data_IF_799440229531
#
_entry.id   IF_799440229531
#
_cell.length_a   1.000
_cell.length_b   1.000
_cell.length_c   1.000
_cell.angle_alpha   90.00
_cell.angle_beta   90.00
_cell.angle_gamma   90.00
#
_symmetry.space_group_name_H-M   'P 1'
#
loop_
_entity.id
_entity.type
_entity.pdbx_description
1 polymer ?
#
# COMPACT_ATOMS: atom_id res chain seq x y z
N UNK A 1 10.43 -17.75 -19.71
CA UNK A 1 9.90 -18.09 -18.38
C UNK A 1 8.65 -17.89 -17.76
N UNK A 2 7.87 -16.80 -17.69
CA UNK A 2 6.99 -16.45 -17.24
C UNK A 2 5.80 -17.35 -17.69
N UNK A 3 5.58 -17.25 -19.07
CA UNK A 3 4.67 -17.70 -20.10
C UNK A 3 4.78 -19.25 -19.99
N UNK A 4 6.04 -19.75 -20.17
CA UNK A 4 6.53 -21.23 -20.05
C UNK A 4 6.09 -21.76 -18.90
N UNK A 5 5.72 -21.21 -18.16
CA UNK A 5 5.18 -22.00 -16.63
C UNK A 5 4.00 -21.37 -16.21
N UNK A 6 3.07 -20.88 -17.09
CA UNK A 6 2.00 -20.74 -16.13
C UNK A 6 1.60 -19.13 -15.30
N UNK A 7 2.73 -18.11 -15.14
CA UNK A 7 3.05 -17.55 -13.94
C UNK A 7 2.04 -16.40 -14.60
N UNK A 8 0.93 -16.24 -15.67
CA UNK A 8 0.07 -15.52 -15.45
C UNK A 8 1.12 -13.87 -15.80
N UNK A 9 2.50 -13.65 -16.28
CA UNK A 9 3.19 -12.67 -16.83
C UNK A 9 4.07 -12.10 -15.90
N UNK A 10 4.18 -10.65 -15.84
CA UNK A 10 5.15 -10.04 -14.75
C UNK A 10 4.51 -9.60 -13.47
N UNK A 11 3.07 -9.70 -13.29
CA UNK A 11 2.16 -9.45 -12.03
C UNK A 11 0.32 -9.61 -12.63
N UNK A 12 0.31 -10.69 -11.38
CA UNK A 12 -0.74 -11.64 -12.16
C UNK A 12 -2.17 -11.40 -11.10
N UNK A 13 -1.71 -10.95 -9.75
CA UNK A 13 -2.76 -10.39 -8.50
C UNK A 13 -3.14 -11.79 -8.36
N UNK A 14 -1.60 -12.38 -7.99
CA UNK A 14 -1.72 -14.12 -7.54
C UNK A 14 -1.85 -13.43 -6.37
N UNK A 15 -2.28 -14.60 -5.31
CA UNK A 15 -2.86 -14.36 -3.45
C UNK A 15 -1.17 -14.12 -3.13
N UNK A 16 -0.41 -14.96 -3.35
CA UNK A 16 1.35 -14.78 -3.15
C UNK A 16 2.07 -13.81 -3.19
N UNK A 17 1.83 -12.94 -4.47
CA UNK A 17 2.40 -11.76 -5.35
C UNK A 17 1.42 -10.56 -4.56
N UNK A 18 0.19 -10.75 -3.69
CA UNK A 18 -0.62 -9.97 -3.13
C UNK A 18 0.09 -9.99 -1.98
N UNK A 19 0.04 -10.96 -0.98
CA UNK A 19 0.53 -11.25 0.13
C UNK A 19 2.23 -10.12 0.29
N UNK A 20 2.67 -10.42 -0.66
CA UNK A 20 4.32 -9.62 -0.73
C UNK A 20 4.23 -8.41 -0.71
N UNK A 21 2.90 -8.02 -1.74
CA UNK A 21 2.92 -6.23 -1.76
C UNK A 21 2.40 -5.87 -0.14
N UNK A 22 1.28 -6.36 0.84
CA UNK A 22 1.13 -6.05 1.57
C UNK A 22 2.25 -5.40 2.56
N UNK A 23 2.68 -6.17 3.22
CA UNK A 23 3.74 -5.79 3.70
C UNK A 23 4.82 -4.04 3.58
N UNK A 24 5.15 -4.73 1.46
CA UNK A 24 5.52 -3.15 1.43
C UNK A 24 5.07 -2.36 1.28
N UNK A 25 3.37 -2.07 1.29
CA UNK A 25 2.67 -0.96 1.71
C UNK A 25 3.21 -0.72 2.82
N UNK A 26 2.80 -1.24 3.73
CA UNK A 26 2.61 -0.74 5.34
C UNK A 26 3.61 -0.06 5.42
N UNK A 27 5.09 -0.88 4.90
CA UNK A 27 6.72 -0.52 5.57
C UNK A 27 6.83 0.93 4.87
N UNK A 28 5.88 1.16 3.54
CA UNK A 28 6.20 2.48 2.67
C UNK A 28 5.63 3.51 3.49
N UNK A 29 4.36 3.13 4.02
CA UNK A 29 3.51 4.08 4.92
C UNK A 29 4.43 4.24 6.29
N UNK A 30 5.03 3.35 6.75
CA UNK A 30 5.95 3.72 8.28
C UNK A 30 7.08 4.79 7.89
N UNK A 31 7.53 4.83 6.71
CA UNK A 31 9.03 5.13 6.32
C UNK A 31 8.12 6.65 6.11
N UNK A 32 7.54 7.04 5.21
CA UNK A 32 7.13 8.38 5.38
C UNK A 32 6.67 8.94 6.48
N UNK A 33 5.82 8.41 7.64
CA UNK A 33 5.09 8.76 9.05
C UNK A 33 6.82 8.75 9.67
N UNK A 34 7.73 8.38 9.68
CA UNK A 34 9.02 8.32 10.44
C UNK A 34 9.27 8.96 10.03
N UNK A 35 9.80 9.78 8.80
CA UNK A 35 10.35 11.23 8.37
C UNK A 35 9.28 12.55 8.87
N UNK A 36 7.86 12.28 9.31
CA UNK A 36 7.49 13.43 9.88
C UNK A 36 7.74 13.52 11.51
N UNK A 37 7.48 12.36 12.13
CA UNK A 37 8.39 11.77 13.16
C UNK A 37 9.22 12.17 13.63
N UNK A 38 10.62 12.38 12.73
CA UNK A 38 11.96 12.80 13.14
C UNK A 38 11.56 14.26 12.80
N UNK A 39 11.06 15.03 12.07
CA UNK A 39 11.09 16.25 11.64
C UNK A 39 10.45 16.64 12.47
N UNK A 40 9.14 16.53 12.98
CA UNK A 40 7.99 17.20 13.95
C UNK A 40 7.91 16.26 15.17
N UNK A 41 8.27 15.75 15.63
CA UNK A 41 8.47 14.71 16.55
C UNK A 41 6.76 14.56 17.16
N UNK A 42 5.84 13.44 15.84
CA UNK A 42 4.43 13.59 16.13
C UNK A 42 4.55 12.18 15.54
N UNK A 43 3.57 11.49 15.19
CA UNK A 43 3.15 10.21 15.37
C UNK A 43 4.04 8.86 15.63
N UNK A 44 4.53 9.04 16.93
CA UNK A 44 5.28 8.05 17.39
C UNK A 44 3.94 6.66 17.67
N UNK A 45 2.85 6.76 18.21
CA UNK A 45 2.22 6.11 18.49
C UNK A 45 1.77 5.04 16.85
N UNK A 46 1.97 5.57 15.91
CA UNK A 46 1.36 5.36 14.42
C UNK A 46 2.64 4.46 14.47
N UNK A 47 3.67 4.91 14.42
CA UNK A 47 4.72 4.47 13.62
C UNK A 47 5.03 3.06 14.45
N UNK A 48 5.11 3.20 15.56
CA UNK A 48 5.48 1.78 16.46
C UNK A 48 4.26 0.91 15.96
N UNK A 49 2.63 1.29 15.47
CA UNK A 49 1.54 0.30 15.12
C UNK A 49 2.16 -0.23 13.91
N UNK A 50 2.64 0.90 12.58
CA UNK A 50 2.75 0.47 11.55
C UNK A 50 4.00 -0.63 11.12
N UNK A 51 5.22 -0.37 11.78
CA UNK A 51 6.23 -1.15 11.99
C UNK A 51 5.91 -2.84 12.54
N UNK A 52 5.23 -2.71 13.71
CA UNK A 52 4.38 -3.73 13.90
C UNK A 52 3.63 -4.90 13.17
N UNK A 53 2.57 -3.73 12.39
CA UNK A 53 1.79 -4.31 11.39
C UNK A 53 2.45 -4.96 10.17
N UNK A 54 3.89 -3.96 10.06
CA UNK A 54 4.62 -4.73 8.62
C UNK A 54 5.21 -5.83 9.29
N UNK A 55 5.90 -5.76 10.37
CA UNK A 55 6.11 -7.19 10.69
C UNK A 55 5.24 -8.55 10.61
N UNK A 56 3.76 -8.23 10.97
CA UNK A 56 2.73 -9.03 11.27
C UNK A 56 2.43 -9.55 9.82
N UNK A 57 2.42 -8.64 9.18
CA UNK A 57 2.05 -9.19 7.57
C UNK A 57 2.90 -9.74 6.82
N UNK A 58 4.32 -9.67 6.87
CA UNK A 58 5.50 -10.39 6.07
C UNK A 58 4.99 -12.17 6.91
N UNK A 59 4.60 -12.00 8.03
CA UNK A 59 4.48 -13.08 8.75
C UNK A 59 3.25 -13.69 7.91
N UNK A 60 2.35 -12.82 7.75
CA UNK A 60 0.69 -13.30 7.59
C UNK A 60 0.99 -14.05 5.37
N UNK A 61 2.07 -13.45 5.13
CA UNK A 61 2.42 -13.41 3.74
C UNK A 61 3.04 -15.25 3.79
N UNK A 62 4.05 -15.53 4.93
CA UNK A 62 3.78 -16.46 5.01
C UNK A 62 3.20 -17.55 5.30
N UNK A 63 2.14 -17.27 5.59
CA UNK A 63 0.82 -18.07 6.15
C UNK A 63 -0.05 -18.32 5.18
N UNK A 64 -0.19 -17.55 4.31
CA UNK A 64 -1.16 -17.72 2.41
C UNK A 64 0.02 -18.26 1.62
N UNK A 65 1.35 -18.73 2.06
CA UNK A 65 2.44 -19.59 1.14
C UNK A 65 1.58 -20.56 1.54
N UNK A 66 1.86 -21.00 2.94
CA UNK A 66 2.04 -22.53 3.28
C UNK A 66 0.75 -23.08 4.17
N UNK A 67 -0.52 -22.33 4.33
CA UNK A 67 -1.42 -22.63 5.23
C UNK A 67 -2.65 -23.78 3.52
N UNK A 68 -2.19 -23.29 2.80
CA UNK A 68 -3.31 -23.71 1.62
C UNK A 68 -4.46 -23.19 1.67
N UNK A 69 -4.75 -22.34 2.80
CA UNK A 69 -5.85 -21.50 2.55
C UNK A 69 -6.47 -20.43 1.20
N UNK A 70 -5.63 -20.31 0.42
CA UNK A 70 -5.68 -20.11 -0.82
C UNK A 70 -5.04 -20.43 -2.07
N UNK A 71 -6.02 -20.70 -3.09
CA UNK A 71 -5.25 -21.55 -4.46
C UNK A 71 -4.13 -20.13 -5.08
N UNK A 72 -3.19 -20.32 -5.37
CA UNK A 72 -1.90 -19.86 -6.09
C UNK A 72 -1.12 -20.71 -6.70
N UNK A 73 -0.91 -20.63 -8.32
CA UNK A 73 0.41 -20.95 -8.68
C UNK A 73 1.79 -21.06 -7.72
N UNK A 74 1.66 -20.27 -6.48
CA UNK A 74 2.95 -20.11 -6.20
C UNK A 74 2.58 -20.60 -4.41
N UNK A 75 1.89 -21.64 -4.29
CA UNK A 75 1.94 -21.94 -2.60
C UNK A 75 2.07 -23.38 -2.98
N UNK A 76 3.21 -23.25 -2.03
CA UNK A 76 3.72 -24.42 -1.35
C UNK A 76 4.00 -25.20 0.18
N UNK A 77 2.59 -25.68 0.20
CA UNK A 77 2.15 -26.31 1.26
C UNK A 77 1.26 -27.05 1.42
N UNK A 78 1.73 -28.16 2.42
CA UNK A 78 0.48 -29.56 2.91
C UNK A 78 -0.55 -29.34 3.72
N UNK A 79 -0.27 -27.29 4.50
CA UNK A 79 -1.53 -27.03 5.34
C UNK A 79 -0.91 -27.53 6.60
N UNK A 80 0.24 -28.12 7.37
CA UNK A 80 0.95 -28.20 8.51
C UNK A 80 1.24 -27.62 9.25
N UNK A 81 1.21 -26.17 9.09
CA UNK A 81 2.11 -25.19 9.53
C UNK A 81 0.60 -24.24 9.71
N UNK A 82 -0.57 -24.26 8.93
CA UNK A 82 -1.18 -23.36 9.01
C UNK A 82 -1.71 -23.33 10.30
N UNK A 83 -2.36 -23.75 11.10
CA UNK A 83 -2.65 -23.48 12.53
C UNK A 83 -1.45 -22.70 13.56
N UNK A 84 -0.36 -23.28 13.66
CA UNK A 84 0.68 -22.11 14.37
C UNK A 84 0.76 -21.09 14.03
N UNK A 85 0.90 -21.02 12.79
CA UNK A 85 1.02 -19.63 11.76
C UNK A 85 -0.07 -18.32 12.27
N UNK A 86 -1.31 -19.18 11.96
CA UNK A 86 -2.20 -18.51 12.41
C UNK A 86 -2.98 -17.83 14.02
N UNK A 87 -2.29 -18.62 15.03
CA UNK A 87 -1.64 -18.65 16.01
C UNK A 87 -1.19 -17.08 16.54
N UNK A 88 0.24 -17.35 15.59
CA UNK A 88 1.22 -16.09 15.84
C UNK A 88 1.25 -14.95 15.26
N UNK A 89 0.72 -14.87 14.08
CA UNK A 89 -0.63 -14.05 13.61
C UNK A 89 -1.56 -13.21 14.25
N UNK A 90 -2.63 -13.91 14.56
CA UNK A 90 -3.22 -13.27 15.66
C UNK A 90 -3.27 -12.85 16.90
N UNK A 91 -2.23 -13.69 17.63
CA UNK A 91 -1.23 -13.21 18.84
C UNK A 91 -0.89 -11.90 18.49
N UNK A 92 0.30 -12.33 17.37
CA UNK A 92 0.89 -10.83 16.78
C UNK A 92 0.52 -9.53 16.66
N UNK A 93 -0.97 -9.68 16.18
CA UNK A 93 -1.84 -8.37 15.88
C UNK A 93 -2.35 -7.77 17.06
N UNK A 94 -2.73 -8.56 18.15
CA UNK A 94 -2.82 -8.37 19.85
C UNK A 94 -1.80 -7.85 20.52
N UNK A 95 -0.75 -8.04 20.33
CA UNK A 95 0.43 -7.74 20.97
C UNK A 95 0.73 -6.26 20.54
N UNK A 96 0.83 -6.33 18.84
CA UNK A 96 0.79 -4.90 18.45
C UNK A 96 0.26 -4.02 18.59
N UNK A 97 -1.23 -4.21 18.60
CA UNK A 97 -2.51 -3.12 18.96
C UNK A 97 -1.96 -2.80 20.42
N UNK A 98 -1.56 -3.70 21.61
CA UNK A 98 -1.70 -3.74 23.07
C UNK A 98 -0.15 -2.54 22.96
N UNK A 99 0.77 -2.59 22.49
CA UNK A 99 2.31 -2.13 22.12
C UNK A 99 2.09 -0.69 21.56
N UNK A 100 1.16 -0.73 20.11
CA UNK A 100 0.89 1.00 19.87
C UNK A 100 -0.12 1.92 21.11
N UNK A 101 -0.71 1.32 22.13
CA UNK A 101 -1.37 2.14 23.17
C UNK A 101 -0.99 2.31 24.20
N UNK A 102 0.06 1.13 24.28
CA UNK A 102 0.99 1.50 25.48
C UNK A 102 2.14 2.67 25.09
N UNK A 103 2.43 3.20 24.11
CA UNK A 103 2.91 4.53 23.67
C UNK A 103 2.09 5.76 24.02
N UNK A 104 2.68 6.78 24.56
CA UNK A 104 2.06 8.00 25.05
C UNK A 104 2.14 8.57 23.35
N UNK A 105 0.70 8.82 23.23
CA UNK A 105 0.17 10.27 22.41
C UNK A 105 1.02 11.30 22.67
N UNK A 106 1.98 11.51 21.84
CA UNK A 106 2.91 12.96 21.80
C UNK A 106 2.80 13.23 20.46
N UNK A 107 3.00 14.87 20.39
CA UNK A 107 3.04 15.64 19.51
C UNK A 107 1.68 16.43 19.57
N UNK A 108 2.12 17.73 18.62
CA UNK A 108 0.88 18.75 18.50
C UNK A 108 0.53 18.42 17.22
N UNK A 109 -0.92 19.24 17.20
CA UNK A 109 -2.01 19.29 15.78
C UNK A 109 -1.33 18.89 14.64
N UNK A 110 -1.58 18.65 13.42
CA UNK A 110 -0.95 18.28 12.14
C UNK A 110 -1.31 20.19 11.80
N UNK A 111 -0.08 20.32 11.21
CA UNK A 111 -0.36 21.69 10.35
C UNK A 111 -1.19 22.35 9.55
N UNK A 112 -1.90 21.19 9.00
CA UNK A 112 -3.16 21.27 8.31
C UNK A 112 -3.02 20.58 6.90
N UNK A 113 -3.35 20.49 6.07
CA UNK A 113 -3.77 19.72 5.07
C UNK A 113 -2.97 19.96 3.72
N UNK A 114 -2.54 20.94 3.07
CA UNK A 114 -2.06 21.53 2.24
C UNK A 114 -0.69 22.04 3.11
N UNK A 115 0.09 21.20 3.72
CA UNK A 115 1.47 21.09 4.32
C UNK A 115 2.34 19.57 3.41
N UNK A 116 3.83 19.82 3.85
CA UNK A 116 4.51 18.65 3.64
C UNK A 116 3.92 17.58 4.73
N UNK A 117 3.79 17.96 5.38
CA UNK A 117 3.50 16.86 6.90
C UNK A 117 2.18 16.24 6.55
N UNK A 118 0.69 17.41 6.28
CA UNK A 118 -0.62 17.05 5.54
C UNK A 118 -0.17 15.57 4.07
N UNK A 119 0.18 16.01 2.98
CA UNK A 119 0.59 15.20 2.38
C UNK A 119 1.20 13.82 2.71
N UNK A 120 2.17 14.14 3.31
CA UNK A 120 3.43 12.29 3.83
C UNK A 120 1.97 11.61 4.68
N UNK A 121 1.22 12.21 5.44
CA UNK A 121 -0.26 11.36 5.96
C UNK A 121 -0.50 11.37 5.18
N UNK A 122 -1.65 11.87 3.84
CA UNK A 122 -2.02 11.26 3.13
C UNK A 122 -1.96 10.11 2.27
N UNK A 123 -0.54 10.12 2.19
CA UNK A 123 -0.21 8.74 1.31
C UNK A 123 0.01 7.94 2.09
N UNK A 124 0.24 8.09 3.34
CA UNK A 124 0.31 7.14 4.33
C UNK A 124 -1.07 6.70 4.45
N UNK A 125 -2.45 7.56 4.83
CA UNK A 125 -3.66 6.68 4.60
C UNK A 125 -3.96 6.08 3.34
N UNK A 126 -3.58 6.21 1.67
CA UNK A 126 -4.20 5.78 0.72
C UNK A 126 -3.31 4.83 0.86
N UNK A 127 -1.95 4.57 1.32
CA UNK A 127 -1.00 3.45 1.09
C UNK A 127 -1.61 2.46 2.06
N UNK A 128 -1.98 2.54 3.73
CA UNK A 128 -3.03 1.85 4.15
C UNK A 128 -4.29 1.14 3.54
N UNK A 129 -5.22 2.21 2.67
CA UNK A 129 -6.19 1.66 2.41
C UNK A 129 -5.92 0.60 1.08
N UNK A 130 -4.95 0.92 0.02
CA UNK A 130 -4.54 -0.10 -0.82
C UNK A 130 -4.33 -1.63 -0.11
N UNK A 131 -3.36 -1.38 1.12
CA UNK A 131 -3.11 -2.33 1.56
C UNK A 131 -4.27 -3.58 2.12
N UNK A 132 -5.68 -3.15 2.96
CA UNK A 132 -6.57 -3.03 3.23
C UNK A 132 -7.57 -4.18 1.99
N UNK A 133 -7.58 -3.11 0.50
CA UNK A 133 -8.31 -3.38 -0.34
C UNK A 133 -7.10 -4.65 -0.74
N UNK A 134 -6.00 -4.78 -0.93
CA UNK A 134 -5.33 -6.00 -1.49
C UNK A 134 -5.31 -7.04 -0.53
N UNK A 135 -5.47 -6.89 0.49
CA UNK A 135 -5.89 -8.11 2.24
C UNK A 135 -6.95 -8.52 1.83
N UNK A 136 -8.09 -7.48 1.81
CA UNK A 136 -9.74 -8.14 1.64
C UNK A 136 -9.87 -9.07 0.61
N UNK A 137 -9.19 -8.48 -0.99
CA UNK A 137 -9.38 -9.33 -2.08
C UNK A 137 -8.60 -10.08 -2.03
N UNK A 138 -7.50 -10.38 -1.41
CA UNK A 138 -6.79 -11.80 -1.60
C UNK A 138 -7.23 -13.11 -0.63
N UNK A 139 -7.88 -12.51 0.63
CA UNK A 139 -8.77 -13.78 1.05
C UNK A 139 -10.46 -13.12 1.15
N UNK A 140 -10.43 -12.79 -0.20
CA UNK A 140 -12.07 -12.86 -0.83
C UNK A 140 -12.43 -13.80 -0.85
N UNK A 141 -11.87 -15.53 -1.40
CA UNK A 141 -12.39 -16.88 -1.26
C UNK A 141 -12.78 -17.52 -0.09
N UNK A 142 -11.91 -16.87 1.02
CA UNK A 142 -11.72 -17.40 2.57
C UNK A 142 -13.49 -16.83 2.73
N UNK A 143 -13.12 -15.41 2.76
CA UNK A 143 -14.61 -14.34 2.90
C UNK A 143 -15.90 -14.69 2.52
N UNK A 144 -15.94 -15.16 1.07
CA UNK A 144 -17.30 -16.07 0.53
C UNK A 144 -18.07 -17.16 1.01
N UNK A 145 -16.85 -18.23 1.66
CA UNK A 145 -17.16 -19.42 2.06
C UNK A 145 -18.64 -18.91 3.09
N UNK A 146 -18.27 -17.73 3.79
CA UNK A 146 -19.42 -17.54 4.96
C UNK A 146 -21.16 -16.98 4.64
N UNK A 147 -21.07 -16.90 3.17
CA UNK A 147 -22.38 -16.93 2.54
C UNK A 147 -22.87 -17.32 1.31
N UNK A 148 -21.70 -18.02 0.69
CA UNK A 148 -21.70 -18.68 -0.54
C UNK A 148 -21.22 -20.24 -0.19
N UNK A 149 -21.70 -21.34 -0.80
CA UNK A 149 -21.01 -22.86 -0.50
C UNK A 149 -19.88 -22.95 -1.36
N UNK A 150 -20.02 -22.08 -2.34
CA UNK A 150 -18.44 -21.95 -3.43
C UNK A 150 -17.21 -21.43 -2.94
N UNK A 151 -15.87 -20.86 -3.28
CA UNK A 151 -14.98 -19.49 -3.03
C UNK A 151 -15.40 -19.20 -4.42
N UNK A 152 -15.44 -17.61 -4.30
CA UNK A 152 -15.69 -16.75 -5.31
C UNK A 152 -14.07 -16.31 -5.21
N UNK A 153 -13.40 -16.23 -6.27
CA UNK A 153 -12.16 -14.70 -5.72
C UNK A 153 -12.57 -14.10 -6.94
N UNK A 154 -11.54 -12.70 -6.69
CA UNK A 154 -11.69 -12.00 -7.58
C UNK A 154 -10.17 -12.16 -8.49
N UNK A 155 -10.56 -11.20 -9.79
CA UNK A 155 -9.90 -11.40 -10.84
C UNK A 155 -9.27 -9.89 -10.89
N UNK A 156 -7.77 -10.48 -12.26
CA UNK A 156 -7.05 -8.85 -12.17
C UNK A 156 -7.85 -7.70 -12.70
N UNK A 157 -8.92 -7.77 -13.27
CA UNK A 157 -9.89 -6.44 -13.34
C UNK A 157 -10.23 -5.76 -12.71
N UNK A 158 -10.56 -6.24 -11.18
CA UNK A 158 -11.27 -5.98 -10.03
C UNK A 158 -9.79 -4.98 -9.62
N UNK A 159 -8.53 -5.58 -9.01
CA UNK A 159 -7.36 -4.86 -8.38
C UNK A 159 -6.98 -3.36 -9.70
N UNK A 160 -7.45 -4.21 -10.92
CA UNK A 160 -6.24 -2.98 -11.84
C UNK A 160 -7.72 -1.81 -11.44
N UNK A 161 -8.86 -1.69 -11.60
CA UNK A 161 -9.84 -1.03 -11.34
C UNK A 161 -9.37 -0.33 -9.81
N UNK A 162 -9.50 -0.61 -9.15
CA UNK A 162 -9.32 0.44 -7.85
C UNK A 162 -7.96 0.86 -7.21
N UNK A 163 -7.11 -0.97 -8.04
CA UNK A 163 -5.29 -0.39 -7.40
C UNK A 163 -4.72 0.83 -8.49
N UNK A 164 -5.04 1.48 -9.08
CA UNK A 164 -4.37 1.83 -10.64
C UNK A 164 -4.74 3.00 -10.12
N UNK A 165 -5.81 3.53 -10.27
CA UNK A 165 -6.39 4.96 -9.44
C UNK A 165 -5.59 5.46 -9.07
N UNK A 166 -6.12 4.68 -7.63
CA UNK A 166 -5.00 4.64 -6.10
C UNK A 166 -3.89 5.41 -5.76
N UNK A 167 -3.32 4.66 -6.76
CA UNK A 167 -1.47 4.57 -7.02
C UNK A 167 -1.18 5.77 -7.54
N UNK A 168 -2.02 6.18 -8.98
CA UNK A 168 -2.15 7.61 -9.60
C UNK A 168 -2.28 8.66 -8.85
N UNK A 169 -3.11 8.34 -7.61
CA UNK A 169 -3.67 9.66 -6.89
C UNK A 169 -1.88 9.39 -5.29
N UNK A 170 -1.36 8.41 -5.02
CA UNK A 170 0.16 8.66 -4.27
C UNK A 170 0.84 8.85 -5.29
N UNK A 171 1.03 8.73 -6.40
CA UNK A 171 2.50 9.05 -7.08
C UNK A 171 1.96 10.69 -7.40
N UNK A 172 0.76 11.32 -7.73
CA UNK A 172 0.57 12.73 -7.58
C UNK A 172 0.75 13.71 -6.31
N UNK A 173 0.34 13.04 -5.41
CA UNK A 173 0.73 13.74 -4.03
C UNK A 173 2.51 13.56 -3.59
N UNK A 174 3.11 12.44 -4.21
CA UNK A 174 4.58 12.07 -4.12
C UNK A 174 5.38 13.61 -4.73
N UNK A 175 4.41 13.72 -6.21
CA UNK A 175 5.38 14.36 -7.26
C UNK A 175 5.00 16.25 -6.18
N UNK A 176 3.83 16.66 -5.83
CA UNK A 176 3.74 17.63 -5.25
C UNK A 176 4.38 18.39 -3.99
N UNK A 177 4.61 16.96 -3.22
CA UNK A 177 4.90 16.97 -1.82
C UNK A 177 6.69 17.80 -1.50
N UNK A 178 7.19 17.11 -2.67
CA UNK A 178 8.89 17.93 -2.39
C UNK A 178 8.66 19.47 -2.31
N UNK A 179 7.81 20.04 -3.20
CA UNK A 179 7.68 21.37 -3.21
C UNK A 179 6.64 22.23 -2.02
N UNK A 180 6.28 21.34 -1.45
CA UNK A 180 5.61 21.97 0.10
C UNK A 180 6.52 22.54 1.08
N UNK A 181 6.00 23.55 1.95
CA UNK A 181 7.13 23.94 2.90
C UNK A 181 6.16 22.85 4.50
N UNK A 182 6.88 22.48 5.42
CA UNK A 182 6.41 22.06 6.31
C UNK A 182 4.98 22.74 7.06
N UNK A 183 4.93 24.07 7.20
CA UNK A 183 4.53 24.83 7.80
C UNK A 183 2.75 24.70 7.07
N UNK A 184 3.02 24.78 5.86
CA UNK A 184 1.93 24.78 4.59
C UNK A 184 2.55 26.22 3.78
N UNK A 185 1.85 25.96 2.44
CA UNK A 185 1.96 26.53 1.38
C UNK A 185 3.59 26.30 0.29
N UNK A 186 3.57 26.76 -0.60
CA UNK A 186 4.78 26.64 -1.43
C UNK A 186 5.94 26.88 -0.94
N UNK A 187 6.88 26.13 -1.24
CA UNK A 187 8.26 26.39 -1.24
C UNK A 187 9.18 27.53 -1.73
N UNK A 188 8.57 27.57 -3.69
CA UNK A 188 9.63 27.87 -4.37
C UNK A 188 8.22 28.09 -5.20
N UNK A 189 7.07 28.82 -4.69
CA UNK A 189 5.97 28.89 -6.32
C UNK A 189 6.79 29.53 -7.97
N UNK A 190 7.46 29.95 -8.09
CA UNK A 190 7.74 29.91 -9.96
C UNK A 190 8.28 28.29 -9.92
N UNK A 191 9.32 28.12 -9.62
CA UNK A 191 9.75 26.81 -9.72
C UNK A 191 8.60 25.81 -10.12
N UNK A 192 7.66 25.65 -8.86
CA UNK A 192 6.76 24.60 -9.01
C UNK A 192 5.92 24.83 -10.02
N UNK A 193 5.51 26.29 -10.73
CA UNK A 193 5.00 26.42 -11.79
C UNK A 193 5.65 26.12 -12.88
N UNK A 194 6.72 26.21 -13.33
CA UNK A 194 7.45 25.79 -14.49
C UNK A 194 7.45 24.49 -14.00
N UNK A 195 7.85 23.65 -13.18
CA UNK A 195 8.07 22.22 -13.57
C UNK A 195 6.59 21.32 -13.51
N UNK A 196 5.89 22.10 -13.05
CA UNK A 196 4.27 21.77 -13.87
C UNK A 196 3.98 21.60 -15.16
N UNK A 197 4.17 23.09 -15.90
CA UNK A 197 4.21 23.52 -17.09
C UNK A 197 4.79 22.37 -18.04
N UNK A 198 6.25 22.16 -17.74
CA UNK A 198 6.69 21.43 -18.58
C UNK A 198 6.85 19.98 -18.55
N UNK A 199 5.92 19.72 -17.04
CA UNK A 199 4.98 18.13 -17.06
C UNK A 199 3.77 18.08 -17.44
N UNK A 200 2.92 18.84 -17.90
CA UNK A 200 2.12 19.62 -18.74
C UNK A 200 1.89 19.29 -20.22
N UNK A 201 3.41 19.83 -20.68
CA UNK A 201 3.95 20.13 -22.15
C UNK A 201 4.04 19.11 -22.72
N UNK A 202 5.15 17.94 -21.84
CA UNK A 202 5.83 16.80 -22.22
C UNK A 202 4.21 15.75 -22.47
N UNK A 203 3.41 15.51 -21.37
CA UNK A 203 2.10 14.80 -21.21
C UNK A 203 1.31 15.39 -23.01
N UNK A 204 1.19 16.59 -23.15
CA UNK A 204 0.48 16.87 -24.62
C UNK A 204 1.42 16.27 -25.79
N UNK A 205 2.57 16.39 -25.65
CA UNK A 205 3.60 16.34 -26.93
C UNK A 205 3.19 14.62 -26.72
N UNK A 206 3.51 14.03 -26.01
CA UNK A 206 3.26 12.36 -25.99
C UNK A 206 1.81 12.32 -26.71
N UNK A 207 0.76 12.84 -26.13
CA UNK A 207 -0.55 12.71 -26.60
C UNK A 207 -0.56 12.89 -28.29
N UNK A 208 -0.13 14.31 -28.62
CA UNK A 208 0.01 14.50 -30.05
C UNK A 208 0.98 13.47 -31.00
N UNK A 209 2.28 12.69 -30.38
CA UNK A 209 3.00 11.61 -30.56
C UNK A 209 2.13 10.41 -30.96
N UNK A 210 0.44 10.09 -30.31
CA UNK A 210 -0.23 8.87 -30.51
C UNK A 210 -0.04 8.15 -29.01
N UNK A 211 0.71 8.44 -28.38
CA UNK A 211 0.54 7.93 -26.98
C UNK A 211 -0.80 8.43 -26.24
N UNK A 212 -2.40 7.57 -26.73
CA UNK A 212 -3.47 7.90 -26.23
C UNK A 212 -3.74 7.43 -25.42
N UNK A 213 -2.88 6.43 -24.42
CA UNK A 213 -3.60 5.49 -23.55
C UNK A 213 -3.09 6.33 -22.10
N UNK A 214 -3.96 6.49 -21.36
CA UNK A 214 -3.64 7.35 -19.66
C UNK A 214 -2.88 6.88 -18.66
N UNK A 215 -2.62 5.68 -18.79
CA UNK A 215 -1.64 5.50 -18.09
C UNK A 215 -0.08 5.42 -18.56
N UNK A 216 -0.08 5.73 -20.29
CA UNK A 216 1.35 5.42 -20.49
C UNK A 216 1.74 7.38 -20.91
N UNK A 217 0.58 8.01 -21.00
CA UNK A 217 1.19 9.68 -20.32
C UNK A 217 1.55 10.08 -18.91
N UNK A 218 1.07 9.36 -17.83
CA UNK A 218 1.61 9.49 -16.78
C UNK A 218 2.72 8.88 -15.86
N UNK A 219 3.28 8.11 -16.76
CA UNK A 219 4.30 7.09 -16.31
C UNK A 219 5.71 7.56 -16.79
#
# INVERSE_FOLDING_TARGET
MALELGWGGYWAWDPVENASLIPWLISTAALHTLIVQERRNKLHRVNVALMCLTTISAFFATYLVRSGVVQSVHAFGDGSVGTPLTVFVLGGLLISFWAAFAVPARGRELAGIVSREGFLVMVCWLLLALSVIILVGTMWPVISLLWTPEPHGLDANFYNRVCVPLGMLIMLLLMVCPWLRWDGGLRDAPRFWLALGAFVASGAAFFFLGYRQPVALLA
#
